data_IF_847261911140
#
_entry.id   IF_847261911140
#
_cell.length_a   1.000
_cell.length_b   1.000
_cell.length_c   1.000
_cell.angle_alpha   90.00
_cell.angle_beta   90.00
_cell.angle_gamma   90.00
#
_symmetry.space_group_name_H-M   'P 1'
#
loop_
_entity.id
_entity.type
_entity.pdbx_description
1 polymer ?
#
# COMPACT_ATOMS: atom_id res chain seq x y z
N UNK A 1 14.29 6.56 -8.40
CA UNK A 1 13.10 8.25 -8.65
C UNK A 1 11.29 7.69 -8.39
N UNK A 2 10.97 8.54 -6.89
CA UNK A 2 9.35 7.68 -6.82
C UNK A 2 8.88 8.46 -7.72
N UNK A 3 8.42 8.05 -8.18
CA UNK A 3 7.08 9.09 -9.36
C UNK A 3 5.48 8.05 -9.31
N UNK A 4 4.58 9.18 -9.04
CA UNK A 4 3.27 8.72 -8.65
C UNK A 4 2.91 9.78 -9.93
N UNK A 5 2.09 8.89 -10.56
CA UNK A 5 1.05 10.33 -11.63
C UNK A 5 0.17 10.24 -10.98
N UNK A 6 -0.28 11.43 -10.67
CA UNK A 6 -1.51 12.27 -9.96
C UNK A 6 -2.22 12.21 -10.58
N UNK A 7 -2.32 12.28 -12.30
CA UNK A 7 -3.74 12.54 -12.48
C UNK A 7 -4.30 11.20 -12.70
N UNK A 8 -3.69 10.32 -12.66
CA UNK A 8 -4.55 8.96 -12.56
C UNK A 8 -5.00 8.72 -11.27
N UNK A 9 -4.52 9.26 -9.89
CA UNK A 9 -5.24 9.65 -8.75
C UNK A 9 -6.18 10.51 -9.05
N UNK A 10 -6.20 11.31 -9.68
CA UNK A 10 -6.83 12.46 -9.84
C UNK A 10 -8.31 11.93 -10.70
N UNK A 11 -7.91 11.36 -11.71
CA UNK A 11 -9.10 10.32 -12.37
C UNK A 11 -10.25 9.44 -11.86
N UNK A 12 -9.25 9.14 -10.18
CA UNK A 12 -10.01 7.99 -9.39
C UNK A 12 -11.25 8.29 -9.22
N UNK A 13 -12.44 7.96 -9.07
CA UNK A 13 -13.56 8.32 -8.96
C UNK A 13 -13.66 8.44 -6.98
N UNK A 14 -14.88 9.04 -6.77
CA UNK A 14 -15.08 9.29 -5.40
C UNK A 14 -15.60 7.67 -4.85
N UNK A 15 -16.43 7.33 -5.57
CA UNK A 15 -17.21 5.79 -5.40
C UNK A 15 -16.20 5.12 -5.56
N UNK A 16 -15.12 4.59 -6.66
CA UNK A 16 -14.09 3.90 -6.29
C UNK A 16 -13.00 4.21 -5.32
N UNK A 17 -12.68 5.39 -4.65
CA UNK A 17 -11.63 5.83 -3.55
C UNK A 17 -12.48 5.38 -2.21
N UNK A 18 -13.66 5.23 -2.31
CA UNK A 18 -14.16 5.11 -1.09
C UNK A 18 -14.60 3.28 -1.06
N UNK A 19 -14.26 2.77 -1.79
CA UNK A 19 -13.85 1.14 -1.72
C UNK A 19 -12.62 0.55 -0.98
N UNK A 20 -11.51 1.58 -1.20
CA UNK A 20 -10.43 1.31 -1.33
C UNK A 20 -10.23 1.67 0.58
N UNK A 21 -11.20 2.12 1.24
CA UNK A 21 -11.44 2.46 2.46
C UNK A 21 -11.09 1.16 3.82
N UNK A 22 -11.85 0.16 3.20
CA UNK A 22 -11.67 -1.18 3.66
C UNK A 22 -10.33 -1.78 3.12
N UNK A 23 -9.88 -1.65 1.82
CA UNK A 23 -8.56 -2.00 1.72
C UNK A 23 -7.22 -1.14 2.82
N UNK A 24 -7.72 0.03 3.07
CA UNK A 24 -6.46 0.70 4.14
C UNK A 24 -6.66 -0.47 4.99
N UNK A 25 -7.64 -0.28 6.15
CA UNK A 25 -8.05 -1.29 6.99
C UNK A 25 -7.46 -2.72 6.85
N UNK A 26 -7.39 -2.98 5.89
CA UNK A 26 -6.64 -4.86 5.55
C UNK A 26 -5.48 -4.72 6.24
N UNK A 27 -4.60 -3.18 5.38
CA UNK A 27 -3.04 -3.06 5.28
C UNK A 27 -2.86 -2.64 6.73
N UNK A 28 -3.87 -1.94 7.52
CA UNK A 28 -3.07 -1.49 9.00
C UNK A 28 -3.10 -2.97 10.40
N UNK A 29 -4.29 -4.07 9.89
CA UNK A 29 -4.53 -5.60 10.35
C UNK A 29 -3.17 -6.25 9.91
N UNK A 30 -2.39 -6.21 8.34
CA UNK A 30 -1.95 -6.97 7.97
C UNK A 30 -0.54 -6.51 8.92
N UNK A 31 0.22 -5.01 8.90
CA UNK A 31 1.16 -4.70 9.72
C UNK A 31 0.88 -5.18 11.29
N UNK A 32 -0.13 -5.28 11.53
CA UNK A 32 -0.07 -5.82 13.16
C UNK A 32 0.40 -7.46 12.84
N UNK A 33 -0.03 -7.97 11.95
CA UNK A 33 0.29 -9.62 11.44
C UNK A 33 1.34 -9.72 11.45
N UNK A 34 2.05 -9.04 10.68
CA UNK A 34 3.64 -8.52 10.50
C UNK A 34 4.48 -8.37 11.56
N UNK A 35 3.63 -7.26 12.30
CA UNK A 35 4.53 -7.07 13.54
C UNK A 35 4.75 -7.99 15.02
N UNK A 36 3.52 -9.08 14.92
CA UNK A 36 2.98 -10.02 15.75
C UNK A 36 4.43 -11.15 15.28
N UNK A 37 4.02 -11.77 13.94
CA UNK A 37 4.36 -13.21 13.48
C UNK A 37 5.60 -12.77 12.68
N UNK A 38 6.36 -11.79 12.64
CA UNK A 38 7.34 -10.78 11.03
C UNK A 38 7.11 -11.76 9.87
N UNK A 39 8.14 -11.93 9.31
CA UNK A 39 7.57 -12.46 7.90
C UNK A 39 6.34 -13.16 7.31
N UNK A 40 5.78 -14.31 8.28
CA UNK A 40 5.26 -15.13 8.52
C UNK A 40 3.55 -14.34 8.22
N UNK A 41 3.54 -13.25 8.65
CA UNK A 41 1.99 -12.45 8.79
C UNK A 41 2.73 -12.10 7.13
N UNK A 42 3.35 -11.84 6.26
CA UNK A 42 3.18 -11.50 4.52
C UNK A 42 3.06 -12.70 4.11
N UNK A 43 3.71 -13.89 4.25
CA UNK A 43 3.22 -15.21 3.57
C UNK A 43 1.81 -15.30 3.96
N UNK A 44 1.21 -15.54 4.67
CA UNK A 44 0.00 -15.44 4.86
C UNK A 44 -1.07 -14.93 4.27
N UNK A 45 -0.65 -13.26 3.99
CA UNK A 45 -1.27 -12.68 2.85
C UNK A 45 -1.11 -12.53 1.73
N UNK A 46 0.02 -12.95 1.04
CA UNK A 46 -0.03 -13.79 -0.16
C UNK A 46 -0.75 -15.14 -0.58
N UNK A 47 -0.91 -15.84 0.77
CA UNK A 47 -1.63 -17.07 0.33
C UNK A 47 -3.20 -17.40 0.51
N UNK A 48 -3.52 -16.17 1.24
CA UNK A 48 -4.84 -15.75 1.60
C UNK A 48 -5.13 -14.79 0.05
N UNK A 49 -4.60 -14.69 -1.06
CA UNK A 49 -5.11 -13.89 -1.90
C UNK A 49 -4.72 -12.97 -2.61
N UNK A 50 -3.45 -12.06 -2.11
CA UNK A 50 -2.64 -11.05 -2.33
C UNK A 50 -2.40 -10.73 -4.44
N UNK A 51 -2.57 -10.19 -4.74
CA UNK A 51 -2.68 -10.34 -6.36
C UNK A 51 -0.86 -10.00 -6.80
N UNK A 52 -0.88 -9.62 -8.20
CA UNK A 52 0.68 -10.52 -8.94
C UNK A 52 1.75 -9.42 -8.18
N UNK A 53 0.82 -7.89 -8.14
CA UNK A 53 1.93 -6.84 -7.69
C UNK A 53 2.42 -6.89 -6.21
N UNK A 54 1.51 -6.80 -5.33
CA UNK A 54 1.40 -6.61 -3.68
C UNK A 54 1.81 -8.21 -3.41
N UNK A 55 2.31 -9.21 -4.77
CA UNK A 55 2.81 -10.49 -4.26
C UNK A 55 4.73 -10.29 -4.33
N UNK A 56 5.04 -9.63 -5.35
CA UNK A 56 6.16 -9.20 -5.72
C UNK A 56 6.58 -7.80 -4.80
N UNK A 57 5.77 -7.10 -4.61
CA UNK A 57 6.34 -6.13 -3.39
C UNK A 57 6.81 -6.45 -2.14
N UNK A 58 5.83 -7.48 -1.71
CA UNK A 58 6.31 -8.40 -0.48
C UNK A 58 7.39 -8.96 -0.40
N UNK A 59 7.95 -10.15 -1.25
CA UNK A 59 8.94 -10.69 -2.02
C UNK A 59 10.06 -9.96 -1.56
N UNK A 60 9.76 -8.65 -2.40
CA UNK A 60 11.41 -8.00 -2.77
C UNK A 60 11.44 -8.09 -0.48
N UNK A 61 10.58 -7.31 0.02
CA UNK A 61 10.67 -6.95 1.71
C UNK A 61 11.36 -8.54 2.29
N UNK A 62 10.47 -9.16 1.89
CA UNK A 62 11.08 -10.73 2.94
C UNK A 62 12.45 -11.42 2.06
N UNK A 63 12.72 -10.84 1.31
CA UNK A 63 14.40 -11.21 0.38
C UNK A 63 15.22 -10.29 1.47
N UNK A 64 14.88 -8.86 1.79
CA UNK A 64 16.09 -8.91 2.77
C UNK A 64 16.49 -7.27 1.30
N UNK A 65 15.73 -7.05 0.73
CA UNK A 65 16.31 -5.91 -0.27
C UNK A 65 15.81 -4.46 0.52
N UNK A 66 17.08 -3.95 -0.18
CA UNK A 66 16.75 -2.28 0.89
C UNK A 66 15.91 -1.56 0.58
N UNK A 67 14.86 -0.66 1.09
CA UNK A 67 14.14 0.13 0.81
C UNK A 67 13.92 0.89 -0.16
N UNK A 68 15.09 1.46 -0.52
CA UNK A 68 15.43 1.97 -1.90
C UNK A 68 15.82 1.76 -3.14
N UNK A 69 15.70 0.48 -2.75
CA UNK A 69 15.59 -0.86 -3.85
C UNK A 69 14.14 -0.76 -4.52
N UNK A 70 13.70 -1.95 -2.97
CA UNK A 70 12.22 -2.20 -3.14
C UNK A 70 11.34 -0.45 -3.49
N UNK A 71 11.79 0.54 -3.27
CA UNK A 71 11.21 1.70 -3.40
C UNK A 71 11.27 1.90 -5.33
N UNK A 72 12.38 1.90 -6.11
CA UNK A 72 12.51 2.15 -7.29
C UNK A 72 12.04 1.20 -7.95
N UNK A 73 11.66 -0.18 -7.62
CA UNK A 73 11.20 -1.60 -8.06
C UNK A 73 9.70 -1.70 -8.34
N UNK A 74 9.26 -0.96 -7.18
CA UNK A 74 7.87 -0.95 -6.91
C UNK A 74 7.25 0.08 -7.77
N UNK A 75 7.72 1.47 -7.90
CA UNK A 75 7.23 2.68 -8.70
C UNK A 75 7.53 2.23 -9.75
N UNK A 76 8.88 2.10 -10.50
CA UNK A 76 8.87 1.09 -11.95
C UNK A 76 7.59 -0.16 -12.51
N UNK A 77 6.97 -0.72 -11.43
CA UNK A 77 6.20 -1.67 -12.38
C UNK A 77 4.89 -1.40 -12.09
N UNK A 78 4.52 -0.11 -11.50
CA UNK A 78 3.60 0.56 -11.09
C UNK A 78 3.11 1.71 -12.69
N UNK A 79 4.52 2.26 -12.56
CA UNK A 79 4.36 3.19 -14.35
C UNK A 79 4.72 2.18 -15.29
N UNK A 80 4.93 1.46 -15.28
CA UNK A 80 5.34 0.57 -16.42
C UNK A 80 3.82 -0.53 -17.04
N UNK A 81 2.84 -0.65 -15.78
CA UNK A 81 1.77 -1.22 -15.98
C UNK A 81 0.60 -0.65 -16.47
N UNK A 82 -0.41 -1.29 -16.95
CA UNK A 82 -1.57 -0.08 -17.29
C UNK A 82 -2.19 -0.10 -16.32
N UNK A 83 -2.24 0.41 -14.99
CA UNK A 83 -2.95 0.44 -14.22
C UNK A 83 -3.88 1.93 -14.25
N UNK A 84 -5.28 1.45 -14.03
CA UNK A 84 -5.64 2.78 -14.13
C UNK A 84 -6.77 2.78 -12.60
N UNK A 85 -7.74 4.03 -12.67
CA UNK A 85 -8.61 4.28 -11.64
C UNK A 85 -7.79 3.63 -10.31
N UNK A 86 -8.93 2.90 -9.49
CA UNK A 86 -8.76 2.21 -8.55
C UNK A 86 -7.71 1.27 -8.40
N UNK A 87 -7.09 0.52 -9.40
CA UNK A 87 -6.04 -0.21 -9.84
C UNK A 87 -5.00 0.47 -9.10
N UNK A 88 -4.64 1.58 -9.94
CA UNK A 88 -3.32 2.21 -9.51
C UNK A 88 -3.45 2.93 -7.99
N UNK A 89 -4.32 3.46 -7.97
CA UNK A 89 -4.50 4.03 -6.29
C UNK A 89 -4.22 2.98 -5.37
N UNK A 90 -5.06 1.78 -5.42
CA UNK A 90 -4.13 0.51 -4.50
C UNK A 90 -3.07 0.43 -4.66
N UNK A 91 -2.31 -0.05 -5.78
CA UNK A 91 -0.98 -0.01 -6.02
C UNK A 91 0.22 0.81 -5.54
N UNK A 92 -0.57 2.20 -5.34
CA UNK A 92 -0.01 3.64 -4.86
C UNK A 92 -0.06 3.04 -3.27
N UNK A 93 -1.13 3.09 -2.78
CA UNK A 93 -1.24 2.84 -1.24
C UNK A 93 -0.60 1.62 -0.73
N UNK A 94 -0.53 0.94 -1.54
CA UNK A 94 0.42 -0.57 -0.97
C UNK A 94 1.68 -0.74 -1.26
N UNK A 95 2.09 0.15 -2.28
CA UNK A 95 4.00 0.66 -2.27
C UNK A 95 4.29 1.18 -1.21
N UNK A 96 3.54 2.54 -0.63
CA UNK A 96 3.71 3.12 0.60
C UNK A 96 3.54 2.39 1.95
N UNK A 97 2.49 1.48 2.00
CA UNK A 97 2.44 0.35 3.26
C UNK A 97 3.38 -0.20 2.92
N UNK A 98 4.10 -0.93 2.14
CA UNK A 98 5.26 -1.70 2.01
C UNK A 98 6.39 -0.69 2.20
N UNK A 99 6.75 -0.07 2.20
CA UNK A 99 7.92 1.12 2.43
C UNK A 99 7.84 1.69 3.65
N UNK A 100 6.44 2.05 4.32
CA UNK A 100 6.52 2.46 5.97
C UNK A 100 6.94 1.38 6.45
N UNK A 101 6.21 -0.20 6.71
CA UNK A 101 6.96 -0.79 7.26
C UNK A 101 8.11 -1.51 7.65
N UNK A 102 9.00 -1.11 5.95
CA UNK A 102 10.03 -1.38 6.36
C UNK A 102 11.22 -0.56 6.69
N UNK A 103 10.80 0.86 6.62
CA UNK A 103 11.78 2.00 6.83
C UNK A 103 11.76 2.62 8.34
N UNK A 104 10.84 2.02 9.28
CA UNK A 104 11.03 2.42 10.51
C UNK A 104 9.53 2.27 11.85
N UNK A 105 9.20 1.97 12.81
CA UNK A 105 8.00 1.53 13.56
C UNK A 105 7.62 3.22 13.67
N UNK A 106 6.22 3.13 12.21
CA UNK A 106 5.13 3.57 12.46
C UNK A 106 3.83 3.51 13.01
N UNK A 107 3.32 4.66 13.79
CA UNK A 107 2.17 4.19 14.32
C UNK A 107 0.89 3.48 13.08
N UNK A 108 0.01 2.23 14.12
CA UNK A 108 -0.80 2.08 13.30
C UNK A 108 -2.23 3.35 12.89
N UNK A 109 -2.19 3.90 13.33
CA UNK A 109 -2.72 5.54 13.12
C UNK A 109 -1.68 6.55 12.14
N UNK A 110 -0.81 6.15 12.35
CA UNK A 110 0.08 7.48 11.24
C UNK A 110 0.12 6.85 10.25
N UNK A 111 0.14 5.42 9.90
CA UNK A 111 0.29 4.67 8.71
C UNK A 111 -1.37 4.78 8.31
N UNK A 112 -2.32 4.71 8.91
CA UNK A 112 -3.58 5.05 8.41
C UNK A 112 -3.88 6.20 7.92
N UNK A 113 -3.37 7.43 8.17
CA UNK A 113 -3.35 9.06 7.70
C UNK A 113 -2.64 9.06 7.00
N UNK A 114 -1.32 8.11 6.97
CA UNK A 114 -0.57 8.33 5.49
C UNK A 114 -1.16 7.55 4.20
N UNK A 115 -1.61 6.35 4.46
CA UNK A 115 -2.47 5.63 3.60
C UNK A 115 -3.39 6.90 2.63
N UNK A 116 -4.59 7.18 3.94
CA UNK A 116 -5.85 7.56 4.06
C UNK A 116 -5.79 9.02 3.11
N UNK A 117 -4.32 9.65 2.59
CA UNK A 117 -4.14 10.75 2.14
C UNK A 117 -4.00 10.44 0.88
N UNK A 118 -4.13 9.25 0.32
CA UNK A 118 -4.55 9.03 -1.12
C UNK A 118 -5.72 9.30 -1.96
N UNK A 119 -6.50 9.69 -0.99
CA UNK A 119 -8.04 9.20 -1.46
C UNK A 119 -8.43 10.90 -1.08
N UNK A 120 -7.57 11.28 -0.63
CA UNK A 120 -8.22 12.71 -0.61
C UNK A 120 -8.70 13.16 1.13
N UNK A 121 -8.82 14.72 1.15
CA UNK A 121 -9.00 15.24 2.44
C UNK A 121 -10.44 14.77 2.98
N UNK A 122 -11.11 14.45 2.34
CA UNK A 122 -12.65 14.13 2.86
C UNK A 122 -12.43 12.38 3.65
N UNK A 123 -11.38 11.69 3.49
CA UNK A 123 -11.45 10.48 3.57
C UNK A 123 -10.16 10.90 5.38
N UNK A 124 -9.75 11.65 5.36
CA UNK A 124 -8.68 12.19 7.04
C UNK A 124 -10.03 11.92 7.86
N UNK A 125 -11.07 12.50 7.79
CA UNK A 125 -12.20 12.86 8.70
C UNK A 125 -13.19 11.64 8.81
N UNK A 126 -13.01 10.46 8.36
CA UNK A 126 -13.64 9.10 8.63
C UNK A 126 -13.61 8.72 10.04
N UNK A 127 -14.69 8.35 10.73
CA UNK A 127 -14.72 7.87 11.98
C UNK A 127 -13.69 6.68 12.36
N UNK A 128 -12.60 7.11 13.12
CA UNK A 128 -11.69 6.46 13.43
C UNK A 128 -11.66 5.04 13.89
N UNK A 129 -13.14 4.36 13.92
CA UNK A 129 -13.20 3.56 14.23
C UNK A 129 -12.45 1.73 14.55
#
# INVERSE_FOLDING_TARGET
>A
MRFINWDKIENCTLEERKRLVPYISQLTELKYEFERKGIEGFSNYIASGANLFEKQALQLIMQGYMPEVCEKVMFHLINSTHFEGEEYVKAVIFAEFALAVQKAPIGVQELKLLLSSYLGTEFLELPMD
#
